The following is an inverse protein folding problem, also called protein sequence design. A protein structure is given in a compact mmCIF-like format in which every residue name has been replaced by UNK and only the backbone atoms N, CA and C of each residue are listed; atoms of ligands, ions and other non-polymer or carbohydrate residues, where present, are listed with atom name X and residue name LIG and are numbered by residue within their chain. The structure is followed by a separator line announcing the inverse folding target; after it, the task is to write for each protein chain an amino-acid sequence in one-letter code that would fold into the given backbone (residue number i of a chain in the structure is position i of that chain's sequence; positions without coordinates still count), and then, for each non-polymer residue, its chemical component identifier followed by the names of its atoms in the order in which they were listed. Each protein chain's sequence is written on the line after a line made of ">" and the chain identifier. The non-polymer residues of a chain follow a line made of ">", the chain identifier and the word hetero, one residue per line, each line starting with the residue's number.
data_IF_531789229333
#
_entry.id   IF_531789229333
#
_cell.length_a   1.000
_cell.length_b   1.000
_cell.length_c   1.000
_cell.angle_alpha   90.00
_cell.angle_beta   90.00
_cell.angle_gamma   90.00
#
_symmetry.space_group_name_H-M   'P 1'
#
loop_
_entity.id
_entity.type
_entity.pdbx_description
1 polymer ?
#
# COMPACT_ATOMS: atom_id res chain seq x y z
N UNK A 1 22.03 27.41 5.37
CA UNK A 1 22.99 27.39 3.99
C UNK A 1 22.32 25.88 3.69
N UNK A 2 21.34 25.63 2.54
CA UNK A 2 20.76 24.36 1.90
C UNK A 2 22.32 24.42 1.05
N UNK A 3 23.03 23.11 0.99
CA UNK A 3 23.65 22.60 0.29
C UNK A 3 23.45 23.05 -1.43
N UNK A 4 24.18 23.24 -2.63
CA UNK A 4 24.27 23.66 -3.69
C UNK A 4 23.54 22.37 -4.10
N UNK A 5 22.00 22.83 -5.21
CA UNK A 5 21.55 21.27 -5.42
C UNK A 5 22.18 21.00 -6.58
N UNK A 6 22.94 20.05 -6.09
CA UNK A 6 23.97 19.29 -7.14
C UNK A 6 22.50 18.78 -7.94
N UNK A 7 22.81 19.03 -9.26
CA UNK A 7 21.64 19.69 -10.32
C UNK A 7 22.47 18.32 -10.88
N UNK A 8 22.07 16.90 -10.28
CA UNK A 8 21.60 15.93 -10.88
C UNK A 8 20.50 15.52 -11.76
N UNK A 9 20.81 15.53 -13.47
CA UNK A 9 19.79 15.60 -14.50
C UNK A 9 19.33 14.35 -14.09
N UNK A 10 18.17 14.22 -13.94
CA UNK A 10 17.61 12.83 -14.53
C UNK A 10 18.10 12.23 -15.80
N UNK A 11 18.57 10.71 -16.01
CA UNK A 11 18.14 9.91 -16.99
C UNK A 11 17.08 8.68 -16.67
N UNK A 12 17.01 8.71 -17.82
CA UNK A 12 16.09 6.96 -18.35
C UNK A 12 16.88 6.07 -18.22
N UNK A 13 16.54 5.05 -16.97
CA UNK A 13 16.26 3.79 -16.82
C UNK A 13 15.54 2.75 -16.96
N UNK A 14 16.02 1.67 -17.74
CA UNK A 14 15.47 0.62 -18.17
C UNK A 14 15.38 -0.49 -17.29
N UNK A 15 14.76 -0.35 -16.39
CA UNK A 15 14.80 -1.09 -15.03
C UNK A 15 14.39 -2.68 -14.98
N UNK A 16 15.08 -3.74 -14.37
CA UNK A 16 14.21 -5.00 -14.28
C UNK A 16 14.77 -5.37 -12.66
N UNK A 17 13.91 -5.50 -11.76
CA UNK A 17 13.58 -5.64 -10.88
C UNK A 17 13.71 -6.98 -10.51
N UNK A 18 14.60 -8.01 -9.63
CA UNK A 18 14.08 -9.65 -9.22
C UNK A 18 14.23 -9.66 -8.22
N UNK A 19 13.39 -10.78 -7.34
CA UNK A 19 12.86 -11.68 -6.20
C UNK A 19 12.92 -12.89 -6.08
N UNK A 20 13.19 -13.70 -5.13
CA UNK A 20 13.42 -14.85 -4.76
C UNK A 20 11.92 -15.23 -3.84
N UNK A 21 11.20 -15.77 -5.02
CA UNK A 21 9.64 -15.86 -3.95
C UNK A 21 10.06 -17.44 -2.89
N UNK A 22 9.60 -16.71 -1.31
CA UNK A 22 9.91 -17.71 -0.37
C UNK A 22 11.18 -17.38 0.22
N UNK A 23 12.20 -16.36 -0.33
CA UNK A 23 12.85 -16.56 0.22
C UNK A 23 13.37 -16.71 2.18
N UNK A 24 12.24 -15.69 2.69
CA UNK A 24 12.64 -15.98 3.89
C UNK A 24 12.24 -16.76 4.74
N UNK A 25 11.55 -17.68 4.21
CA UNK A 25 11.47 -19.33 5.17
C UNK A 25 12.63 -20.32 4.79
N UNK A 26 13.52 -20.35 3.77
CA UNK A 26 14.82 -20.79 4.02
C UNK A 26 15.60 -20.49 5.24
N UNK A 27 16.70 -21.46 5.17
CA UNK A 27 17.72 -21.44 5.99
C UNK A 27 18.61 -20.66 5.09
N UNK A 28 19.53 -19.65 6.72
CA UNK A 28 20.16 -19.03 6.32
C UNK A 28 21.66 -19.08 4.99
N UNK A 29 21.90 -20.33 5.28
CA UNK A 29 22.66 -21.48 4.69
C UNK A 29 22.55 -21.18 3.01
N UNK A 30 20.77 -21.56 2.98
CA UNK A 30 20.16 -21.88 1.88
C UNK A 30 19.65 -20.52 0.99
N UNK A 31 19.64 -20.04 2.17
CA UNK A 31 19.36 -18.06 1.25
C UNK A 31 20.62 -17.63 0.66
N UNK A 32 22.08 -17.98 1.77
CA UNK A 32 23.12 -17.56 0.56
C UNK A 32 23.25 -18.41 -0.44
N UNK A 33 23.19 -19.75 -0.95
CA UNK A 33 23.42 -20.53 -1.77
C UNK A 33 22.45 -20.02 -2.83
N UNK A 34 21.41 -19.48 -2.63
CA UNK A 34 20.16 -19.80 -3.79
C UNK A 34 20.50 -18.08 -4.55
N UNK A 35 21.00 -16.96 -3.31
CA UNK A 35 21.34 -15.88 -3.97
C UNK A 35 22.73 -16.14 -4.66
N UNK A 36 23.81 -16.39 -4.33
CA UNK A 36 25.03 -16.31 -5.13
C UNK A 36 25.01 -17.46 -6.36
N UNK A 37 23.81 -18.63 -6.62
CA UNK A 37 23.25 -18.77 -7.90
C UNK A 37 22.53 -18.07 -8.89
N UNK A 38 22.13 -17.54 -8.22
CA UNK A 38 21.39 -16.50 -9.14
C UNK A 38 22.07 -15.33 -9.36
N UNK A 39 22.80 -14.60 -8.42
CA UNK A 39 23.77 -13.88 -9.43
C UNK A 39 24.60 -14.34 -10.09
N UNK A 40 25.10 -15.31 -10.07
CA UNK A 40 26.12 -16.37 -11.29
C UNK A 40 25.20 -16.21 -12.41
N UNK A 41 24.23 -16.35 -12.61
CA UNK A 41 23.20 -16.90 -13.07
C UNK A 41 22.84 -15.41 -14.12
N UNK A 42 22.33 -14.43 -13.33
CA UNK A 42 22.27 -12.69 -13.92
C UNK A 42 23.59 -12.45 -14.62
N UNK A 43 24.87 -12.68 -13.81
CA UNK A 43 25.96 -12.24 -14.79
C UNK A 43 26.46 -12.90 -15.98
N UNK A 44 25.88 -14.13 -16.26
CA UNK A 44 26.20 -15.02 -17.06
C UNK A 44 25.22 -14.90 -18.35
N UNK A 45 24.26 -14.05 -18.55
CA UNK A 45 23.21 -13.32 -19.15
C UNK A 45 24.08 -12.51 -20.12
N UNK A 46 23.64 -12.66 -21.67
CA UNK A 46 24.63 -11.56 -22.24
C UNK A 46 23.47 -10.41 -22.27
N UNK A 47 22.87 -10.16 -21.90
CA UNK A 47 21.88 -8.83 -21.92
C UNK A 47 23.38 -8.28 -20.65
N UNK A 48 23.29 -8.87 -19.68
CA UNK A 48 23.89 -8.49 -18.64
C UNK A 48 25.74 -8.15 -18.69
N UNK A 49 26.16 -9.15 -19.49
CA UNK A 49 27.70 -8.77 -20.04
C UNK A 49 27.96 -7.95 -21.05
N UNK A 50 26.83 -7.46 -22.46
CA UNK A 50 26.88 -6.41 -23.08
C UNK A 50 26.90 -5.09 -23.00
N UNK A 51 26.15 -4.73 -21.14
CA UNK A 51 25.69 -3.72 -20.38
C UNK A 51 27.00 -3.81 -19.80
N UNK A 52 27.20 -3.86 -19.03
CA UNK A 52 28.52 -4.19 -18.40
C UNK A 52 29.44 -3.43 -19.57
N UNK A 53 30.17 -4.94 -20.49
CA UNK A 53 30.82 -4.22 -21.23
C UNK A 53 31.06 -2.76 -22.07
N UNK A 54 29.81 -2.12 -21.66
CA UNK A 54 29.26 -0.72 -22.07
C UNK A 54 29.66 0.58 -21.11
N UNK A 55 29.96 -0.18 -20.13
CA UNK A 55 29.56 0.41 -18.98
C UNK A 55 28.33 0.98 -18.59
N UNK A 56 27.19 0.48 -18.85
CA UNK A 56 25.85 0.81 -18.82
C UNK A 56 24.76 0.13 -18.18
N UNK A 57 25.49 -0.38 -17.29
CA UNK A 57 24.79 -0.91 -15.96
C UNK A 57 24.71 -0.73 -14.86
N UNK A 58 23.85 -0.39 -14.07
CA UNK A 58 24.12 -0.70 -12.57
C UNK A 58 23.18 -1.76 -12.23
N UNK A 59 23.61 -2.49 -11.04
CA UNK A 59 23.69 -3.67 -9.91
C UNK A 59 23.64 -3.24 -9.17
N UNK A 60 21.69 -2.97 -8.00
CA UNK A 60 21.60 -2.95 -6.79
C UNK A 60 20.92 -4.05 -6.16
N UNK A 61 21.53 -4.36 -4.84
CA UNK A 61 21.00 -5.24 -4.17
C UNK A 61 19.71 -4.76 -3.24
N UNK A 62 18.78 -6.18 -3.19
CA UNK A 62 17.88 -5.53 -2.66
C UNK A 62 17.36 -6.44 -0.96
N UNK A 63 18.06 -7.76 -0.80
CA UNK A 63 18.13 -8.22 0.69
C UNK A 63 17.92 -9.87 -0.54
N UNK A 64 16.71 -10.13 -0.46
CA UNK A 64 16.44 -11.32 -1.30
C UNK A 64 16.22 -11.43 -3.31
N UNK A 65 16.58 -10.04 -3.44
CA UNK A 65 17.37 -9.87 -4.83
C UNK A 65 17.76 -9.11 -5.05
N UNK A 66 17.92 -8.60 -6.62
CA UNK A 66 18.73 -7.05 -7.09
C UNK A 66 17.58 -6.34 -8.23
N UNK A 67 18.46 -5.32 -8.46
CA UNK A 67 17.50 -4.44 -9.20
C UNK A 67 19.17 -4.25 -10.20
N UNK A 68 18.90 -4.16 -11.22
CA UNK A 68 19.62 -3.99 -12.83
C UNK A 68 18.55 -2.90 -13.51
N UNK A 69 19.54 -2.04 -13.92
CA UNK A 69 19.38 -0.65 -14.44
C UNK A 69 19.75 -0.54 -15.81
N UNK A 70 19.57 -0.49 -16.90
CA UNK A 70 19.82 -0.43 -17.85
C UNK A 70 19.85 0.70 -18.73
N UNK A 71 20.47 1.18 -20.35
CA UNK A 71 20.52 2.60 -19.91
C UNK A 71 20.63 3.23 -21.71
N UNK A 72 20.55 1.77 -22.86
CA UNK A 72 20.81 2.01 -23.99
C UNK A 72 19.57 1.67 -24.68
N UNK A 73 18.42 0.56 -24.18
CA UNK A 73 17.45 0.11 -25.21
C UNK A 73 15.86 -0.50 -23.63
N UNK A 74 14.97 -0.31 -24.27
CA UNK A 74 13.87 -0.75 -23.50
C UNK A 74 13.69 -1.82 -23.52
N UNK A 75 14.16 -2.51 -25.14
CA UNK A 75 14.38 -4.12 -24.33
C UNK A 75 15.25 -5.35 -23.58
N UNK A 76 16.17 -4.16 -23.47
CA UNK A 76 17.36 -4.94 -22.31
C UNK A 76 16.68 -5.64 -21.39
N UNK A 77 15.78 -4.90 -20.35
CA UNK A 77 15.20 -5.38 -19.26
C UNK A 77 14.54 -7.20 -19.15
N UNK A 78 13.61 -6.83 -20.19
CA UNK A 78 13.09 -7.96 -20.86
C UNK A 78 13.84 -8.80 -21.62
N UNK A 79 14.57 -8.62 -22.54
CA UNK A 79 15.41 -9.82 -22.90
C UNK A 79 16.15 -10.48 -21.73
N UNK A 80 17.01 -9.69 -20.41
CA UNK A 80 17.65 -10.14 -19.34
C UNK A 80 16.35 -10.89 -18.77
N UNK A 81 15.21 -10.39 -18.37
CA UNK A 81 13.72 -11.19 -17.83
C UNK A 81 14.31 -13.05 -18.15
N UNK A 82 13.66 -13.11 -19.72
CA UNK A 82 14.11 -13.85 -20.69
C UNK A 82 15.26 -14.82 -20.00
N UNK A 83 16.23 -14.66 -20.46
CA UNK A 83 17.85 -15.39 -20.15
C UNK A 83 17.83 -16.09 -18.57
N UNK A 84 17.61 -14.96 -17.64
CA UNK A 84 17.52 -15.63 -16.67
C UNK A 84 16.61 -16.44 -16.58
N UNK A 85 15.24 -16.34 -17.12
CA UNK A 85 14.13 -17.40 -17.08
C UNK A 85 14.73 -18.73 -17.54
N UNK A 86 14.94 -18.77 -18.64
CA UNK A 86 15.96 -19.73 -19.52
C UNK A 86 16.86 -20.69 -18.87
N UNK A 87 17.82 -19.86 -18.34
CA UNK A 87 18.95 -20.17 -17.36
C UNK A 87 18.39 -20.83 -15.89
N UNK A 88 17.34 -20.18 -15.46
CA UNK A 88 16.64 -20.55 -13.98
C UNK A 88 15.50 -22.14 -14.44
N UNK A 89 15.73 -22.80 -15.47
CA UNK A 89 14.53 -24.09 -15.89
C UNK A 89 15.19 -25.53 -15.14
N UNK A 90 16.61 -25.32 -15.72
CA UNK A 90 17.01 -26.47 -14.62
C UNK A 90 17.48 -26.61 -12.94
N UNK A 91 16.71 -25.85 -12.39
CA UNK A 91 16.99 -25.03 -11.24
C UNK A 91 15.44 -24.59 -10.80
N UNK A 92 14.45 -25.95 -10.45
CA UNK A 92 12.85 -25.27 -10.24
C UNK A 92 13.15 -24.68 -8.40
N UNK A 93 14.00 -25.18 -7.80
CA UNK A 93 14.09 -24.76 -6.24
C UNK A 93 14.47 -23.03 -6.61
N UNK A 94 14.71 -22.06 -7.43
CA UNK A 94 14.82 -21.40 -7.70
C UNK A 94 13.79 -20.48 -8.35
N UNK A 95 13.08 -19.96 -7.24
CA UNK A 95 11.73 -19.30 -7.83
C UNK A 95 11.90 -17.96 -7.63
N UNK A 96 11.48 -16.98 -8.79
CA UNK A 96 11.77 -16.00 -9.12
C UNK A 96 10.37 -15.10 -9.24
N UNK A 97 10.32 -13.92 -8.75
CA UNK A 97 9.78 -13.04 -9.80
C UNK A 97 9.83 -11.73 -10.53
N UNK A 98 9.36 -11.28 -11.35
CA UNK A 98 10.36 -10.36 -12.29
C UNK A 98 9.21 -9.32 -12.09
N UNK A 99 9.95 -7.72 -12.58
CA UNK A 99 9.11 -6.89 -12.92
C UNK A 99 9.83 -6.14 -13.73
N UNK A 100 9.86 -5.48 -14.65
CA UNK A 100 10.08 -3.98 -15.11
C UNK A 100 9.56 -3.07 -15.92
N UNK A 101 10.38 -1.70 -15.59
CA UNK A 101 9.73 -0.45 -15.94
C UNK A 101 10.70 0.51 -16.52
N UNK A 102 10.24 1.42 -17.27
CA UNK A 102 11.56 2.75 -17.90
C UNK A 102 10.55 3.87 -17.21
N UNK A 103 11.72 4.60 -16.87
CA UNK A 103 11.77 5.71 -15.63
C UNK A 103 12.69 6.55 -15.45
N UNK A 104 12.45 7.71 -14.93
CA UNK A 104 13.68 9.01 -14.72
C UNK A 104 14.31 8.15 -13.23
N UNK A 105 15.87 8.30 -13.15
CA UNK A 105 16.14 8.30 -12.08
C UNK A 105 17.33 8.81 -11.79
N UNK A 106 18.22 9.51 -10.83
CA UNK A 106 19.47 9.97 -10.71
C UNK A 106 20.21 9.08 -9.73
N UNK A 107 21.03 9.26 -10.48
CA UNK A 107 22.25 8.88 -9.95
C UNK A 107 22.85 9.18 -8.63
N UNK A 108 23.31 8.66 -7.20
CA UNK A 108 23.33 8.81 -6.01
C UNK A 108 24.48 8.51 -5.15
N UNK A 109 25.39 9.02 -4.44
CA UNK A 109 25.98 8.03 -3.73
C UNK A 109 25.36 7.55 -2.28
N UNK A 110 25.76 6.05 -1.69
CA UNK A 110 25.08 6.01 -0.84
C UNK A 110 25.69 6.03 0.57
N UNK A 111 25.20 5.71 1.98
CA UNK A 111 26.39 6.04 3.29
C UNK A 111 27.31 5.23 3.03
N UNK A 112 27.98 4.25 2.06
CA UNK A 112 29.40 3.79 1.88
C UNK A 112 30.01 3.96 0.57
N UNK A 113 29.56 5.48 0.07
CA UNK A 113 30.19 6.17 -1.32
C UNK A 113 29.95 5.06 -2.15
N UNK A 114 29.80 4.46 -2.44
CA UNK A 114 29.00 3.69 -3.98
C UNK A 114 27.90 4.11 -4.91
N UNK A 115 28.17 3.82 -5.91
CA UNK A 115 27.11 4.38 -6.80
C UNK A 115 25.56 3.57 -6.33
N UNK A 116 25.06 4.20 -6.19
CA UNK A 116 23.03 3.71 -5.97
C UNK A 116 22.36 4.70 -6.97
N UNK A 117 20.89 4.73 -6.57
CA UNK A 117 20.53 5.22 -7.75
C UNK A 117 18.77 5.71 -6.80
N UNK A 118 18.49 6.52 -7.03
CA UNK A 118 17.27 7.26 -6.31
C UNK A 118 16.23 7.67 -8.08
N UNK A 119 14.50 7.72 -7.48
CA UNK A 119 14.18 8.46 -8.17
C UNK A 119 12.61 7.58 -8.10
N UNK A 120 11.37 8.26 -9.33
CA UNK A 120 10.22 7.92 -9.09
C UNK A 120 10.62 6.36 -10.32
N UNK A 121 11.18 6.64 -11.15
CA UNK A 121 11.45 5.25 -11.73
C UNK A 121 11.93 3.97 -10.77
N UNK A 122 12.48 3.93 -9.90
CA UNK A 122 12.76 2.63 -9.48
C UNK A 122 11.91 2.42 -8.40
N UNK A 123 11.17 3.22 -7.89
CA UNK A 123 9.63 2.77 -6.97
C UNK A 123 8.93 2.46 -7.75
N UNK A 124 8.91 2.69 -8.81
CA UNK A 124 7.58 1.84 -10.16
C UNK A 124 7.96 0.75 -10.45
N UNK A 125 9.17 0.46 -10.63
CA UNK A 125 9.53 -1.02 -10.77
C UNK A 125 9.33 -1.87 -9.52
N UNK A 126 9.82 -1.56 -8.42
CA UNK A 126 9.63 -2.47 -7.48
C UNK A 126 7.37 -2.76 -7.12
N UNK A 127 7.07 -1.42 -8.04
CA UNK A 127 5.62 -1.69 -7.39
C UNK A 127 5.24 -2.77 -8.50
N UNK A 128 5.85 -2.79 -9.98
CA UNK A 128 5.50 -3.92 -10.81
C UNK A 128 6.03 -5.22 -10.33
N UNK A 129 7.06 -5.62 -9.72
CA UNK A 129 7.71 -6.56 -9.22
C UNK A 129 6.72 -7.65 -8.18
N UNK A 130 6.44 -6.24 -7.18
CA UNK A 130 5.75 -6.65 -5.80
C UNK A 130 3.67 -6.94 -6.30
N UNK A 131 3.56 -6.18 -7.70
CA UNK A 131 2.34 -7.25 -7.99
C UNK A 131 2.41 -8.60 -8.82
N UNK A 132 3.72 -9.34 -8.95
CA UNK A 132 3.77 -10.98 -9.44
C UNK A 132 4.00 -11.42 -8.26
N UNK A 133 3.30 -12.69 -8.70
CA UNK A 133 4.26 -13.98 -8.00
C UNK A 133 5.25 -14.68 -8.55
N UNK A 134 5.74 -16.06 -7.75
CA UNK A 134 6.50 -16.82 -8.90
C UNK A 134 6.52 -17.19 -10.39
N UNK A 135 7.53 -17.27 -11.17
CA UNK A 135 7.34 -17.04 -12.56
C UNK A 135 6.92 -15.91 -13.01
N UNK A 136 6.22 -14.79 -13.01
CA UNK A 136 5.92 -13.50 -13.41
C UNK A 136 6.63 -13.31 -13.86
N UNK A 137 6.42 -12.55 -15.02
CA UNK A 137 7.72 -11.02 -15.54
C UNK A 137 6.03 -10.03 -15.77
N UNK A 138 6.39 -9.14 -14.85
CA UNK A 138 5.05 -8.43 -15.35
C UNK A 138 5.85 -6.98 -15.54
N UNK A 139 5.40 -6.08 -16.38
CA UNK A 139 6.15 -4.90 -16.98
C UNK A 139 4.58 -3.92 -16.67
N UNK A 140 5.48 -2.33 -16.63
CA UNK A 140 4.54 -1.13 -16.50
C UNK A 140 4.32 -1.20 -18.07
N UNK A 141 2.61 -0.35 -18.36
CA UNK A 141 2.23 -0.18 -19.66
C UNK A 141 3.65 0.47 -20.17
N UNK A 142 4.05 2.03 -19.96
CA UNK A 142 4.95 2.39 -20.54
C UNK A 142 5.96 1.59 -21.11
N UNK A 143 6.57 0.92 -20.30
CA UNK A 143 7.66 -0.27 -20.98
C UNK A 143 7.08 -1.02 -21.99
N UNK A 144 5.93 -1.25 -22.04
CA UNK A 144 5.20 -2.48 -22.84
C UNK A 144 4.69 -1.66 -24.17
N UNK A 145 4.41 -0.42 -23.93
CA UNK A 145 4.06 0.11 -25.11
C UNK A 145 5.54 0.62 -25.75
N UNK A 146 6.51 0.31 -25.22
CA UNK A 146 7.50 0.86 -26.40
C UNK A 146 8.11 -0.65 -26.73
N UNK A 147 7.66 -1.63 -26.07
CA UNK A 147 7.97 -3.13 -26.77
C UNK A 147 7.07 -3.80 -27.56
N UNK A 148 5.89 -2.72 -27.19
CA UNK A 148 4.60 -3.45 -28.43
C UNK A 148 4.76 -3.00 -29.86
N UNK A 149 5.95 -2.29 -30.11
CA UNK A 149 6.17 -1.38 -31.37
C UNK A 149 7.34 -2.79 -32.26
N UNK A 150 7.87 -3.27 -31.35
CA UNK A 150 8.64 -4.57 -31.69
C UNK A 150 8.26 -6.01 -32.03
N UNK A 151 8.13 -6.62 -33.30
CA UNK A 151 7.09 -7.74 -33.92
C UNK A 151 7.55 -8.86 -33.20
N UNK A 152 8.58 -9.36 -32.32
CA UNK A 152 9.11 -10.32 -31.62
C UNK A 152 8.78 -10.39 -30.35
N UNK A 153 8.00 -9.05 -29.42
CA UNK A 153 7.70 -8.49 -28.18
C UNK A 153 6.18 -9.07 -28.35
N UNK A 154 5.31 -7.70 -29.09
CA UNK A 154 4.22 -7.69 -29.05
C UNK A 154 2.90 -8.99 -28.84
N UNK A 155 3.10 -10.25 -29.62
CA UNK A 155 2.38 -11.43 -29.65
C UNK A 155 2.39 -11.45 -28.13
N UNK A 156 3.12 -11.46 -27.38
CA UNK A 156 4.05 -11.84 -25.88
C UNK A 156 3.23 -11.19 -24.54
N UNK A 157 2.90 -9.97 -25.12
CA UNK A 157 2.26 -8.94 -23.79
C UNK A 157 0.62 -8.94 -23.79
N UNK A 158 0.23 -9.25 -22.62
CA UNK A 158 -0.69 -9.62 -22.08
C UNK A 158 -1.47 -8.18 -21.22
N UNK A 159 -2.70 -7.86 -21.60
CA UNK A 159 -2.79 -6.46 -20.32
C UNK A 159 -3.49 -7.02 -19.27
N UNK A 160 -2.93 -6.90 -18.02
CA UNK A 160 -3.98 -6.52 -17.07
C UNK A 160 -5.02 -5.75 -16.34
N UNK A 161 -4.79 -4.83 -17.05
CA UNK A 161 -5.65 -3.45 -16.76
C UNK A 161 -5.09 -2.50 -15.47
N UNK A 162 -5.80 -1.76 -15.22
CA UNK A 162 -5.42 -0.95 -13.95
C UNK A 162 -5.46 -1.47 -12.58
N UNK A 163 -4.43 -1.53 -11.68
CA UNK A 163 -4.29 -2.25 -10.54
C UNK A 163 -3.58 -1.23 -9.76
N UNK A 164 -4.45 -1.37 -8.37
CA UNK A 164 -4.17 -1.13 -7.11
C UNK A 164 -3.10 -1.57 -6.44
N UNK A 165 -2.07 -0.65 -6.50
CA UNK A 165 -0.43 -1.38 -6.19
C UNK A 165 -0.08 -0.94 -4.46
N UNK A 166 0.69 -1.41 -4.22
CA UNK A 166 1.36 -0.98 -2.34
C UNK A 166 1.04 0.46 -2.07
N UNK A 167 0.23 1.22 -1.25
CA UNK A 167 -0.06 2.19 -0.70
C UNK A 167 -1.10 3.02 -1.65
N UNK A 168 -2.24 2.38 -2.27
CA UNK A 168 -3.24 2.74 -3.05
C UNK A 168 -3.06 3.42 -4.32
N UNK A 169 -1.91 3.29 -4.66
CA UNK A 169 -1.41 3.53 -6.13
C UNK A 169 -2.05 2.80 -7.28
N UNK A 170 -2.42 3.92 -8.41
CA UNK A 170 -2.82 3.14 -9.97
C UNK A 170 -1.53 2.92 -10.57
N UNK A 171 -1.64 1.92 -10.63
CA UNK A 171 -1.06 1.47 -12.15
C UNK A 171 -1.38 0.49 -13.11
N UNK A 172 -1.01 0.78 -14.41
CA UNK A 172 -1.61 -0.30 -14.97
C UNK A 172 -0.58 -1.38 -15.78
N UNK A 173 -0.61 -2.97 -15.38
CA UNK A 173 0.28 -3.79 -15.54
C UNK A 173 0.15 -4.70 -16.47
N UNK A 174 1.12 -4.96 -17.40
CA UNK A 174 1.11 -5.95 -18.55
C UNK A 174 1.58 -7.50 -18.03
N UNK A 175 1.44 -8.52 -18.67
CA UNK A 175 2.48 -9.84 -18.05
C UNK A 175 2.60 -10.18 -19.48
N UNK A 176 4.11 -10.40 -19.23
CA UNK A 176 5.26 -11.32 -20.46
C UNK A 176 5.09 -12.49 -19.65
N UNK A 177 4.89 -13.47 -20.98
CA UNK A 177 4.65 -15.07 -20.83
C UNK A 177 4.60 -15.52 -22.42
N UNK A 178 5.69 -16.81 -22.70
CA UNK A 178 5.89 -17.15 -23.93
C UNK A 178 6.35 -18.36 -23.29
N UNK A 179 6.02 -19.54 -24.66
CA UNK A 179 6.00 -21.02 -24.28
C UNK A 179 6.61 -21.14 -22.39
N UNK A 180 7.51 -21.64 -21.86
CA UNK A 180 8.19 -21.86 -20.91
C UNK A 180 8.60 -21.11 -20.22
N UNK A 181 8.31 -19.75 -20.62
CA UNK A 181 8.85 -18.63 -20.14
C UNK A 181 7.55 -17.42 -19.54
N UNK A 182 8.09 -16.85 -18.54
CA UNK A 182 6.87 -16.11 -17.55
C UNK A 182 5.20 -17.24 -16.91
N UNK A 183 4.78 -15.97 -16.55
CA UNK A 183 4.04 -17.37 -15.72
C UNK A 183 2.01 -16.61 -16.31
N UNK A 184 1.46 -17.77 -16.89
CA UNK A 184 0.37 -16.89 -17.72
C UNK A 184 -0.69 -16.69 -16.72
N UNK A 185 -0.88 -16.99 -15.40
CA UNK A 185 -1.99 -17.01 -14.17
C UNK A 185 -2.12 -15.51 -14.12
N UNK A 186 -3.10 -15.25 -13.69
CA UNK A 186 -3.20 -13.85 -13.15
C UNK A 186 -3.09 -13.76 -11.38
N UNK A 187 -1.75 -12.89 -11.36
CA UNK A 187 -1.12 -12.21 -10.08
C UNK A 187 -2.67 -12.83 -9.12
N UNK A 188 -2.07 -13.87 -7.64
CA UNK A 188 -3.03 -13.63 -6.86
C UNK A 188 -3.81 -12.10 -5.98
N UNK A 189 -2.36 -11.60 -6.15
CA UNK A 189 -2.73 -10.04 -5.53
C UNK A 189 -4.02 -9.36 -5.78
N UNK A 190 -3.87 -9.48 -7.07
CA UNK A 190 -5.14 -8.58 -8.30
C UNK A 190 -5.94 -9.43 -7.89
N UNK A 191 -6.36 -10.68 -7.86
CA UNK A 191 -7.63 -11.41 -8.12
C UNK A 191 -8.72 -11.01 -6.20
N UNK A 192 -7.17 -10.71 -5.57
CA UNK A 192 -7.90 -10.35 -3.91
C UNK A 192 -8.40 -9.45 -3.74
N UNK A 193 -8.00 -7.90 -4.74
CA UNK A 193 -8.50 -6.53 -4.53
C UNK A 193 -9.55 -6.35 -5.25
N UNK A 194 -9.52 -7.19 -6.25
CA UNK A 194 -10.75 -7.74 -6.93
C UNK A 194 -12.08 -7.90 -6.49
N UNK A 195 -11.95 -9.30 -5.64
CA UNK A 195 -12.50 -9.90 -4.86
C UNK A 195 -13.22 -8.61 -3.80
N UNK A 196 -12.42 -7.86 -3.17
CA UNK A 196 -12.68 -7.03 -2.10
C UNK A 196 -13.37 -5.61 -2.82
N UNK A 197 -13.14 -5.22 -3.67
CA UNK A 197 -13.61 -3.99 -4.24
C UNK A 197 -15.12 -3.98 -4.92
N UNK A 198 -15.14 -5.53 -5.73
CA UNK A 198 -16.61 -6.28 -6.20
C UNK A 198 -17.27 -6.87 -4.80
N UNK A 199 -17.42 -7.05 -3.52
CA UNK A 199 -17.82 -6.86 -2.16
C UNK A 199 -18.11 -5.09 -1.60
N UNK A 200 -17.45 -4.49 -1.59
CA UNK A 200 -17.90 -3.33 -1.69
C UNK A 200 -18.93 -2.53 -2.28
N UNK A 201 -18.46 -2.89 -3.95
CA UNK A 201 -19.78 -2.04 -4.70
C UNK A 201 -21.06 -3.29 -4.67
N UNK A 202 -20.83 -4.26 -4.03
CA UNK A 202 -22.17 -4.87 -3.89
C UNK A 202 -23.11 -4.64 -2.69
N UNK A 203 -22.27 -4.34 -1.54
CA UNK A 203 -22.59 -3.77 -0.63
C UNK A 203 -23.34 -2.29 -0.86
N UNK A 204 -22.79 -1.46 -1.72
CA UNK A 204 -23.42 -0.11 -1.95
C UNK A 204 -24.69 -0.31 -3.07
N UNK A 205 -24.56 -1.09 -3.85
CA UNK A 205 -25.53 -1.68 -4.74
C UNK A 205 -27.19 -1.87 -4.06
N UNK A 206 -26.85 -3.13 -2.75
CA UNK A 206 -28.44 -2.76 -1.84
C UNK A 206 -28.59 -1.97 -1.40
N UNK A 207 -27.99 -0.83 -1.11
CA UNK A 207 -28.61 0.76 -0.35
C UNK A 207 -29.40 1.20 -1.33
N UNK A 208 -29.20 1.14 -2.90
CA UNK A 208 -29.68 1.58 -3.69
C UNK A 208 -31.51 1.40 -4.39
N UNK A 209 -31.73 0.02 -3.58
CA UNK A 209 -33.18 -0.60 -3.35
C UNK A 209 -33.15 -0.31 -2.52
N UNK A 210 -32.98 -0.35 -1.58
CA UNK A 210 -32.95 0.43 0.44
C UNK A 210 -33.73 1.98 0.37
N UNK A 211 -33.25 2.69 -0.88
CA UNK A 211 -33.40 4.40 -0.89
C UNK A 211 -35.05 3.88 -1.58
N UNK A 212 -35.26 3.02 -2.55
CA UNK A 212 -36.54 3.24 -3.42
C UNK A 212 -37.47 2.50 -2.77
N UNK A 213 -37.66 1.93 -1.66
CA UNK A 213 -38.49 1.52 -1.05
C UNK A 213 -38.60 2.53 -0.28
N UNK A 214 -37.69 3.08 0.53
CA UNK A 214 -38.16 4.07 1.54
C UNK A 214 -38.51 4.70 0.98
N UNK A 215 -38.51 5.43 -0.27
CA UNK A 215 -38.98 6.47 -0.21
C UNK A 215 -40.55 6.33 -0.76
N UNK A 216 -40.81 5.40 -1.57
CA UNK A 216 -42.23 4.71 -1.44
C UNK A 216 -42.92 4.81 -0.37
N UNK A 217 -42.06 4.50 0.93
CA UNK A 217 -42.80 4.15 2.33
C UNK A 217 -42.40 5.94 2.99
N UNK A 218 -42.11 6.50 2.25
CA UNK A 218 -41.89 7.61 2.49
C UNK A 218 -43.29 8.80 2.17
N UNK A 219 -43.54 8.32 0.84
CA UNK A 219 -44.46 8.79 0.24
C UNK A 219 -46.26 8.32 0.64
N UNK A 220 -46.04 7.15 1.08
CA UNK A 220 -47.29 6.33 1.71
C UNK A 220 -47.19 6.87 3.52
N UNK A 221 -46.06 7.35 4.33
CA UNK A 221 -46.19 8.07 5.36
C UNK A 221 -46.43 9.28 5.22
N UNK A 222 -46.15 10.19 4.36
CA UNK A 222 -46.50 11.35 4.13
C UNK A 222 -48.15 11.96 3.38
N UNK A 223 -48.56 10.73 3.18
CA UNK A 223 -50.23 10.73 2.57
C UNK A 223 -50.92 10.24 4.28
N UNK A 224 -50.39 8.96 5.38
CA UNK A 224 -50.77 9.02 6.60
C UNK A 224 -50.61 10.46 7.55
N UNK A 225 -49.59 11.09 7.54
CA UNK A 225 -48.97 11.95 8.34
C UNK A 225 -50.25 13.89 7.85
N UNK A 226 -50.86 13.42 7.00
CA UNK A 226 -52.06 14.63 6.53
C UNK A 226 -53.26 14.26 7.61
N UNK A 227 -53.45 12.86 7.68
CA UNK A 227 -54.51 12.76 8.43
C UNK A 227 -54.41 12.86 9.76
N UNK A 228 -52.92 12.20 10.53
CA UNK A 228 -53.29 12.02 12.01
C UNK A 228 -51.89 13.21 12.96
N UNK A 229 -52.60 13.85 13.88
CA UNK A 229 -51.98 15.06 14.21
C UNK A 229 -50.37 14.91 14.82
N UNK A 230 -49.22 15.56 14.66
CA UNK A 230 -48.13 15.73 14.84
C UNK A 230 -48.10 14.53 16.48
N UNK A 231 -47.09 13.89 15.60
CA UNK A 231 -45.68 13.04 16.59
C UNK A 231 -44.52 13.15 16.29
N UNK A 232 -43.85 14.29 16.39
CA UNK A 232 -42.25 14.12 16.39
C UNK A 232 -41.53 13.92 17.14
N UNK A 233 -40.69 12.44 16.51
CA UNK A 233 -39.64 11.80 17.56
C UNK A 233 -38.03 12.69 16.73
N UNK A 234 -37.82 13.21 17.68
CA UNK A 234 -36.04 14.15 17.61
C UNK A 234 -35.37 12.62 16.87
N UNK A 235 -34.98 12.52 15.21
CA UNK A 235 -34.36 11.60 15.26
C UNK A 235 -32.42 12.03 15.14
N UNK A 236 -31.60 11.23 16.17
CA UNK A 236 -30.21 11.21 16.18
C UNK A 236 -29.78 11.40 14.54
N UNK A 237 -28.76 11.96 14.49
CA UNK A 237 -27.57 11.95 13.43
C UNK A 237 -27.00 10.52 13.56
N UNK A 238 -26.61 9.94 12.39
CA UNK A 238 -25.57 8.93 12.31
C UNK A 238 -23.81 8.84 12.45
N UNK A 239 -23.60 9.86 13.07
CA UNK A 239 -22.21 10.05 12.98
C UNK A 239 -22.18 10.34 14.38
N UNK A 240 -23.14 10.48 15.40
CA UNK A 240 -22.77 9.39 16.96
C UNK A 240 -22.33 8.38 17.11
N UNK A 241 -22.21 7.59 15.60
CA UNK A 241 -22.54 5.92 16.05
C UNK A 241 -20.97 5.65 16.55
N UNK A 242 -19.84 5.74 16.40
CA UNK A 242 -18.45 5.67 16.91
C UNK A 242 -17.69 7.08 17.23
N UNK A 243 -18.13 7.75 18.37
CA UNK A 243 -17.21 8.59 18.96
C UNK A 243 -17.14 8.54 20.28
N UNK A 244 -15.68 8.50 20.52
CA UNK A 244 -15.25 8.46 22.36
C UNK A 244 -15.08 9.39 22.75
N UNK A 245 -15.37 9.82 23.83
CA UNK A 245 -14.99 11.03 25.04
C UNK A 245 -13.44 10.05 26.13
N UNK A 246 -12.85 10.69 26.20
CA UNK A 246 -12.16 10.27 27.83
C UNK A 246 -12.11 11.49 28.64
N UNK A 247 -13.05 10.70 29.70
CA UNK A 247 -13.13 11.87 30.88
C UNK A 247 -12.21 12.12 31.76
N UNK A 248 -12.38 13.02 32.00
CA UNK A 248 -10.91 13.73 33.42
C UNK A 248 -10.91 12.48 34.01
N UNK A 249 -9.87 11.60 34.78
CA UNK A 249 -9.10 10.81 35.41
C UNK A 249 -9.61 11.22 37.20
N UNK A 250 -10.08 10.61 37.92
CA UNK A 250 -10.61 11.17 39.71
C UNK A 250 -8.87 10.82 40.06
N UNK A 251 -8.80 11.59 40.79
CA UNK A 251 -7.45 11.69 41.88
C UNK A 251 -8.61 11.17 43.10
N UNK A 252 -8.14 10.15 44.35
CA UNK A 252 -8.90 10.31 45.50
C UNK A 252 -7.67 10.75 46.24
N UNK A 253 -6.65 11.14 46.07
CA UNK A 253 -5.76 11.91 47.15
C UNK A 253 -5.50 13.22 46.75
N UNK A 254 -5.40 14.53 47.44
CA UNK A 254 -5.93 15.65 47.29
C UNK A 254 -4.42 15.96 47.18
N UNK A 255 -3.62 15.72 47.23
CA UNK A 255 -2.22 16.12 46.45
C UNK A 255 -2.15 16.64 45.09
N UNK A 256 -1.95 17.89 45.12
CA UNK A 256 -1.80 18.81 43.52
C UNK A 256 -0.89 18.47 43.16
N UNK A 257 -0.03 17.67 43.06
CA UNK A 257 1.63 17.04 42.55
C UNK A 257 0.74 15.75 41.08
N UNK A 258 0.00 15.09 41.86
CA UNK A 258 -0.63 13.71 41.39
C UNK A 258 -1.54 14.19 39.88
N UNK A 259 -2.38 15.77 40.17
CA UNK A 259 -2.87 15.64 39.41
C UNK A 259 -2.48 15.80 37.92
N UNK A 260 -1.41 16.01 37.26
CA UNK A 260 -0.23 15.85 36.59
C UNK A 260 0.08 14.94 35.79
N UNK A 261 -0.01 13.97 36.89
CA UNK A 261 0.29 12.20 36.48
C UNK A 261 -1.47 11.87 35.63
N UNK A 262 -2.41 11.80 36.20
CA UNK A 262 -3.90 11.68 35.47
C UNK A 262 -3.95 11.93 34.40
N UNK A 263 -3.70 13.65 34.20
CA UNK A 263 -3.52 14.31 33.37
C UNK A 263 -2.64 14.02 31.76
N UNK A 264 -1.53 13.56 32.60
CA UNK A 264 -0.58 12.69 31.31
C UNK A 264 -0.86 11.63 31.17
N UNK A 265 -1.86 10.40 31.55
CA UNK A 265 -2.43 9.29 31.16
C UNK A 265 -3.44 9.25 30.27
N UNK A 266 -4.28 10.53 30.65
CA UNK A 266 -5.31 10.80 30.11
C UNK A 266 -4.79 11.21 28.78
N UNK A 267 -3.94 11.70 28.29
CA UNK A 267 -3.35 12.77 27.34
C UNK A 267 -2.59 11.68 26.40
N UNK A 268 -2.06 10.34 27.04
CA UNK A 268 -1.21 9.02 26.35
C UNK A 268 -2.48 8.53 25.96
N UNK A 269 -3.83 8.30 26.64
CA UNK A 269 -4.81 7.13 25.96
C UNK A 269 -5.25 8.29 24.88
N UNK A 270 -5.33 9.54 24.68
CA UNK A 270 -6.47 10.24 23.58
C UNK A 270 -5.78 10.03 22.79
N UNK A 271 -4.13 9.69 23.04
CA UNK A 271 -2.68 9.72 21.48
C UNK A 271 -2.99 8.36 21.11
N UNK A 272 -3.44 7.47 21.48
CA UNK A 272 -3.36 5.69 21.43
C UNK A 272 -4.93 6.02 20.39
N UNK A 273 -6.09 6.06 21.02
CA UNK A 273 -6.88 6.41 20.23
C UNK A 273 -7.25 7.28 19.18
N UNK A 274 -6.57 8.33 19.49
CA UNK A 274 -6.50 8.62 17.94
C UNK A 274 -5.92 7.88 16.42
N UNK A 275 -5.16 6.57 17.19
CA UNK A 275 -4.53 6.50 16.26
C UNK A 275 -5.49 4.98 14.97
N UNK A 276 -6.50 5.33 15.59
CA UNK A 276 -7.64 4.62 14.90
C UNK A 276 -8.47 5.40 14.15
N UNK A 277 -8.45 5.00 12.57
CA UNK A 277 -8.98 5.83 11.91
C UNK A 277 -10.58 5.52 11.84
N UNK A 278 -11.37 4.99 12.46
CA UNK A 278 -12.58 4.72 12.79
C UNK A 278 -13.64 5.22 14.21
N UNK A 279 -12.17 6.03 14.92
CA UNK A 279 -13.03 6.35 16.35
C UNK A 279 -12.82 8.26 15.92
N UNK A 280 -14.23 8.50 16.24
CA UNK A 280 -14.16 10.21 16.48
C UNK A 280 -13.66 10.42 17.95
N UNK A 281 -12.63 10.65 18.27
CA UNK A 281 -11.88 11.00 19.35
C UNK A 281 -11.88 12.69 19.81
N UNK A 282 -12.80 12.80 20.93
CA UNK A 282 -12.71 14.17 21.26
C UNK A 282 -11.61 14.75 22.15
N UNK A 283 -11.74 16.05 22.27
CA UNK A 283 -10.55 16.64 22.29
C UNK A 283 -10.39 17.03 24.49
N UNK A 284 -8.97 16.71 24.38
CA UNK A 284 -8.74 16.91 26.14
C UNK A 284 -9.27 18.30 26.73
N UNK A 285 -9.38 19.61 25.39
CA UNK A 285 -10.16 20.74 26.12
C UNK A 285 -11.34 20.49 26.14
N UNK A 286 -12.21 19.57 25.65
CA UNK A 286 -13.29 19.55 25.32
C UNK A 286 -14.36 19.04 26.67
N UNK A 287 -13.45 18.45 27.14
CA UNK A 287 -13.44 17.39 28.30
C UNK A 287 -13.49 17.95 29.59
N UNK A 288 -12.17 18.71 29.72
CA UNK A 288 -11.65 19.56 30.80
C UNK A 288 -13.07 19.94 31.60
N UNK A 289 -13.81 20.66 30.71
CA UNK A 289 -15.21 21.17 31.71
C UNK A 289 -16.38 20.30 32.40
N UNK A 290 -15.55 19.16 32.65
CA UNK A 290 -16.63 18.08 32.87
C UNK A 290 -15.14 17.58 34.11
N UNK A 291 -14.57 18.04 34.42
CA UNK A 291 -13.58 17.61 35.47
C UNK A 291 -13.91 17.74 36.75
N UNK A 292 -14.95 18.61 37.20
CA UNK A 292 -15.38 18.83 38.53
C UNK A 292 -16.81 18.47 38.85
N UNK A 293 -17.29 17.93 38.11
CA UNK A 293 -18.74 17.96 38.67
C UNK A 293 -19.30 16.46 39.14
N UNK A 294 -19.16 16.14 40.70
CA UNK A 294 -19.91 15.22 41.21
C UNK A 294 -21.06 14.68 40.86
N UNK A 295 -21.69 15.22 39.67
CA UNK A 295 -23.11 14.26 39.06
C UNK A 295 -22.83 14.56 37.59
N UNK A 296 -22.39 13.99 37.17
CA UNK A 296 -22.16 14.59 35.64
C UNK A 296 -23.50 13.43 35.02
N UNK A 297 -24.35 14.10 33.99
CA UNK A 297 -25.56 13.81 33.47
C UNK A 297 -24.58 13.64 32.18
N UNK A 298 -24.22 11.87 32.38
CA UNK A 298 -23.20 11.87 30.93
C UNK A 298 -24.54 11.07 30.28
N UNK A 299 -25.76 11.22 30.03
CA UNK A 299 -26.86 11.60 28.97
C UNK A 299 -26.59 12.90 28.19
N UNK A 300 -26.95 14.11 28.61
CA UNK A 300 -26.54 15.44 28.14
C UNK A 300 -24.99 15.46 27.63
N UNK A 301 -23.86 15.42 28.35
CA UNK A 301 -22.51 15.20 27.82
C UNK A 301 -22.32 14.37 26.68
N UNK A 302 -23.20 13.04 26.48
CA UNK A 302 -23.40 11.87 25.14
C UNK A 302 -24.27 13.16 24.30
N UNK A 303 -25.20 14.21 24.65
CA UNK A 303 -25.50 14.59 23.44
C UNK A 303 -24.52 15.75 22.57
N UNK A 304 -24.26 16.68 24.08
CA UNK A 304 -23.55 18.01 23.71
C UNK A 304 -22.07 17.61 23.29
N UNK A 305 -21.43 16.57 23.11
CA UNK A 305 -20.51 16.18 22.48
C UNK A 305 -20.33 15.11 21.78
N UNK A 306 -21.62 14.92 21.21
CA UNK A 306 -21.85 13.61 20.24
C UNK A 306 -21.12 12.42 20.47
N UNK A 307 -21.05 12.09 21.31
CA UNK A 307 -20.38 10.52 21.36
C UNK A 307 -21.17 9.92 22.00
N UNK A 308 -20.80 8.16 21.68
CA UNK A 308 -21.64 6.87 21.93
C UNK A 308 -20.95 6.22 23.28
N UNK A 309 -19.44 6.31 22.95
CA UNK A 309 -18.61 5.61 24.10
C UNK A 309 -18.46 6.66 25.23
N UNK A 310 -18.13 6.58 26.63
CA UNK A 310 -17.04 7.15 27.66
C UNK A 310 -16.33 6.21 27.94
N UNK A 311 -14.91 6.72 28.61
CA UNK A 311 -13.76 6.30 29.13
C UNK A 311 -14.08 7.03 30.54
N UNK A 312 -13.49 6.42 31.41
CA UNK A 312 -13.71 6.92 32.76
C UNK A 312 -12.67 5.78 33.53
N UNK A 313 -12.06 6.30 34.65
CA UNK A 313 -10.50 5.98 35.32
C UNK A 313 -10.42 6.78 36.20
N UNK A 314 -10.20 6.16 37.44
CA UNK A 314 -9.12 7.04 38.12
C UNK A 314 -7.79 6.29 38.12
N UNK A 315 -7.08 7.37 39.30
CA UNK A 315 -5.55 6.98 39.67
C UNK A 315 -5.36 6.95 40.72
N UNK A 316 -4.79 5.79 41.24
CA UNK A 316 -4.15 5.65 42.96
C UNK A 316 -3.08 5.92 43.17
#
# INVERSE_FOLDING_TARGET
>A
MFPEEQNLEPEIAHILSIDVVGYSKLLVNQQIELLNQLKRIVRETKCSCAAEASGRLIRLPTGDGMVLLFFRSPEEPLQCAVEISEALQPHPEIKVRMGAHSGPVNMIEDVNDRLNVAGAGVNVAQRVLDSGDAGHILLSKRLANDLAEYSHWRPHLYDLGECVVKHGFKLQLVNFHRDTIGNPARPQRLQQDEASAGREVKAASRHRYFWLGGVMLVLLAAAALTFFPRFVPKQGSAAADRGIAVLPFKNWNDDSEESYFADGVQGEILTLLSKVAALKVISRTSVMRYSNAADLDLAKVAEELQVRYFLEGSVQ
#
